data_IF_922945394600
#
_entry.id   IF_922945394600
#
_cell.length_a   1.000
_cell.length_b   1.000
_cell.length_c   1.000
_cell.angle_alpha   90.00
_cell.angle_beta   90.00
_cell.angle_gamma   90.00
#
_symmetry.space_group_name_H-M   'P 1'
#
loop_
_entity.id
_entity.type
_entity.pdbx_description
1 polymer ?
#
# COMPACT_ATOMS: atom_id res chain seq x y z
N UNK A 1 -22.94 -23.61 -20.77
CA UNK A 1 -21.53 -23.09 -19.86
C UNK A 1 -22.04 -23.20 -18.55
N UNK A 2 -21.96 -23.90 -17.25
CA UNK A 2 -22.11 -23.02 -16.25
C UNK A 2 -20.75 -23.08 -15.13
N UNK A 3 -20.64 -22.03 -14.22
CA UNK A 3 -19.51 -21.47 -13.83
C UNK A 3 -19.98 -21.64 -12.03
N UNK A 4 -19.21 -22.46 -11.24
CA UNK A 4 -19.18 -22.71 -9.81
C UNK A 4 -17.89 -21.79 -9.11
N UNK A 5 -18.25 -20.84 -8.32
CA UNK A 5 -17.66 -20.22 -7.70
C UNK A 5 -16.99 -21.21 -6.49
N UNK A 6 -16.12 -21.25 -6.14
CA UNK A 6 -15.24 -21.68 -4.51
C UNK A 6 -14.78 -21.04 -3.70
N UNK A 7 -15.06 -21.24 -2.36
CA UNK A 7 -14.34 -20.27 -1.70
C UNK A 7 -12.64 -20.78 -1.21
N UNK A 8 -11.47 -19.51 -1.40
CA UNK A 8 -10.65 -19.75 -1.05
C UNK A 8 -10.00 -20.26 -0.14
N UNK A 9 -9.23 -21.56 -0.43
CA UNK A 9 -9.08 -22.49 -0.09
C UNK A 9 -6.97 -22.25 0.86
N UNK A 10 -6.33 -22.12 1.63
CA UNK A 10 -5.39 -21.95 1.86
C UNK A 10 -4.71 -23.58 2.54
N UNK A 11 -3.44 -23.70 1.96
CA UNK A 11 -2.74 -24.86 2.51
C UNK A 11 -1.37 -24.33 2.33
N UNK A 12 -1.45 -25.12 4.19
CA UNK A 12 0.06 -24.94 4.81
C UNK A 12 1.25 -25.45 4.02
N UNK A 13 1.85 -24.39 2.95
CA UNK A 13 3.08 -24.44 2.04
C UNK A 13 4.36 -24.43 2.87
N UNK A 14 4.21 -24.34 4.23
CA UNK A 14 5.44 -23.67 4.65
C UNK A 14 5.60 -22.38 4.96
N UNK A 15 4.41 -21.51 4.33
CA UNK A 15 4.43 -20.33 4.16
C UNK A 15 5.00 -19.61 5.93
N UNK A 16 5.44 -18.75 6.21
CA UNK A 16 5.64 -17.58 7.64
C UNK A 16 4.29 -16.85 7.65
N UNK A 17 4.51 -16.80 9.13
CA UNK A 17 3.41 -15.86 9.66
C UNK A 17 2.94 -14.62 8.75
N UNK A 18 4.44 -14.16 8.64
CA UNK A 18 3.99 -12.73 8.03
C UNK A 18 3.63 -12.93 6.35
N UNK A 19 3.77 -13.94 5.79
CA UNK A 19 3.26 -14.51 4.11
C UNK A 19 1.66 -14.83 3.95
N UNK A 20 1.34 -15.39 5.52
CA UNK A 20 -0.55 -15.92 5.47
C UNK A 20 -1.20 -14.10 6.07
N UNK A 21 -0.69 -13.44 6.77
CA UNK A 21 -0.63 -12.11 6.88
C UNK A 21 -0.99 -10.83 5.72
N UNK A 22 -0.08 -10.96 4.61
CA UNK A 22 -0.04 -10.36 3.76
C UNK A 22 -0.58 -10.63 2.25
N UNK A 23 -0.63 -12.32 2.63
CA UNK A 23 -1.77 -12.46 1.40
C UNK A 23 -3.88 -12.40 1.65
N UNK A 24 -3.50 -12.24 2.73
CA UNK A 24 -5.13 -11.47 3.66
C UNK A 24 -5.80 -13.13 3.68
N UNK A 25 -5.16 -13.79 4.07
CA UNK A 25 -6.12 -15.21 4.80
C UNK A 25 -6.48 -14.82 6.16
N UNK A 26 -6.28 -13.89 6.48
CA UNK A 26 -6.34 -13.33 8.17
C UNK A 26 -6.81 -11.96 7.96
N UNK A 27 -7.68 -11.61 8.93
CA UNK A 27 -8.52 -9.66 8.66
C UNK A 27 -7.51 -9.16 9.54
N UNK A 28 -6.81 -8.21 9.01
CA UNK A 28 -5.89 -7.80 9.50
C UNK A 28 -6.09 -7.14 11.41
N UNK A 29 -7.47 -6.34 11.02
CA UNK A 29 -8.29 -6.18 12.34
C UNK A 29 -8.17 -7.22 13.69
N UNK A 30 -8.07 -8.40 13.22
CA UNK A 30 -8.27 -9.48 14.42
C UNK A 30 -6.49 -9.54 14.94
N UNK A 31 -5.51 -9.37 13.91
CA UNK A 31 -4.15 -9.65 14.17
C UNK A 31 -3.60 -9.11 15.90
N UNK A 32 -3.25 -9.70 17.00
CA UNK A 32 -2.74 -9.62 17.72
C UNK A 32 -2.01 -8.11 17.97
N UNK A 33 -1.23 -8.30 16.97
CA UNK A 33 0.06 -6.90 16.80
C UNK A 33 0.51 -6.87 15.61
N UNK A 34 -0.70 -6.27 14.74
CA UNK A 34 -0.47 -5.77 13.42
C UNK A 34 1.07 -4.83 12.97
N UNK A 35 1.83 -4.35 14.17
CA UNK A 35 2.44 -3.58 14.04
C UNK A 35 4.10 -4.40 13.54
N UNK A 36 3.96 -5.58 13.99
CA UNK A 36 5.01 -6.43 13.75
C UNK A 36 5.31 -6.84 11.95
N UNK A 37 4.47 -7.07 11.12
CA UNK A 37 4.19 -6.91 9.90
C UNK A 37 4.64 -5.98 9.26
N UNK A 38 4.86 -4.46 9.52
CA UNK A 38 4.81 -3.22 8.68
C UNK A 38 6.38 -3.70 8.38
N UNK A 39 7.15 -4.14 8.89
CA UNK A 39 8.67 -3.72 8.47
C UNK A 39 8.47 -4.42 7.02
N UNK A 40 7.95 -5.98 7.21
CA UNK A 40 7.88 -6.72 5.64
C UNK A 40 7.19 -6.28 4.65
N UNK A 41 6.45 -5.19 5.14
CA UNK A 41 5.74 -4.55 3.91
C UNK A 41 6.92 -3.50 3.35
N UNK A 42 7.19 -2.52 4.28
CA UNK A 42 8.28 -1.47 4.02
C UNK A 42 9.98 -2.18 3.10
N UNK A 43 10.06 -3.08 3.06
CA UNK A 43 10.73 -4.12 2.48
C UNK A 43 10.24 -4.20 1.16
N UNK A 44 9.54 -4.77 0.94
CA UNK A 44 8.54 -4.95 -0.37
C UNK A 44 8.63 -4.17 -1.38
N UNK A 45 8.31 -3.58 -0.65
CA UNK A 45 7.53 -1.96 -1.48
C UNK A 45 8.92 -0.94 -1.65
N UNK A 46 8.65 -0.50 -2.73
CA UNK A 46 10.15 0.78 -3.11
C UNK A 46 9.71 1.75 -2.10
N UNK A 47 10.47 2.45 -1.89
CA UNK A 47 10.52 4.10 -0.91
C UNK A 47 9.68 4.94 -1.49
N UNK A 48 9.81 5.27 -2.77
CA UNK A 48 9.25 6.07 -3.63
C UNK A 48 7.45 5.97 -4.01
N UNK A 49 7.21 4.62 -3.54
CA UNK A 49 5.72 4.34 -3.70
C UNK A 49 4.87 4.96 -2.45
N UNK A 50 5.62 4.74 -1.51
CA UNK A 50 5.27 5.05 0.24
C UNK A 50 5.02 6.47 0.03
N UNK A 51 6.07 7.06 -0.59
CA UNK A 51 6.31 8.46 -0.37
C UNK A 51 5.31 9.02 -0.60
N UNK A 52 4.90 8.73 -2.49
CA UNK A 52 3.88 8.63 -2.99
C UNK A 52 2.36 9.11 -2.20
N UNK A 53 2.58 7.30 -1.67
CA UNK A 53 0.93 7.10 -0.98
C UNK A 53 0.64 7.43 0.07
N UNK A 54 1.63 8.14 1.06
CA UNK A 54 1.42 8.23 2.48
C UNK A 54 1.67 9.82 2.80
N UNK A 55 2.81 10.30 1.66
CA UNK A 55 3.04 11.98 1.72
C UNK A 55 4.58 11.73 2.99
N UNK A 56 5.12 10.66 3.19
CA UNK A 56 5.91 10.72 4.25
C UNK A 56 7.79 10.73 3.75
N UNK A 57 8.55 11.52 3.76
CA UNK A 57 9.84 11.63 3.34
C UNK A 57 10.59 10.87 2.99
N UNK A 58 10.88 10.15 4.78
CA UNK A 58 11.91 9.63 5.34
C UNK A 58 10.71 8.83 6.42
N UNK A 59 11.54 7.83 6.42
CA UNK A 59 11.38 7.23 7.79
C UNK A 59 12.67 6.01 8.11
N UNK A 60 12.80 5.81 9.56
CA UNK A 60 14.59 5.18 10.36
C UNK A 60 13.96 3.83 10.26
N UNK A 61 12.62 3.15 10.81
CA UNK A 61 12.15 2.09 11.08
C UNK A 61 10.65 2.06 11.03
N UNK A 62 10.24 0.26 11.02
CA UNK A 62 8.31 0.57 10.65
C UNK A 62 7.89 1.82 11.87
N UNK A 63 8.09 1.44 13.26
CA UNK A 63 7.65 2.24 14.40
C UNK A 63 7.34 3.80 13.70
N UNK A 64 8.44 4.39 13.98
CA UNK A 64 8.67 5.74 13.34
C UNK A 64 7.94 5.73 11.80
N UNK A 65 7.92 4.89 11.07
CA UNK A 65 7.04 5.32 10.07
C UNK A 65 5.37 5.41 10.25
N UNK A 66 5.11 4.34 11.15
CA UNK A 66 3.69 4.47 11.78
C UNK A 66 2.82 5.55 12.40
N UNK A 67 4.42 6.12 13.35
CA UNK A 67 3.93 7.19 14.10
C UNK A 67 3.79 8.62 13.34
N UNK A 68 4.71 8.85 11.95
CA UNK A 68 4.39 10.18 11.33
C UNK A 68 3.51 9.79 10.14
N UNK A 69 2.94 8.37 10.21
CA UNK A 69 1.73 8.72 9.44
C UNK A 69 0.59 8.25 10.44
N UNK A 70 0.70 8.21 11.88
CA UNK A 70 -0.63 8.56 12.67
C UNK A 70 -0.68 10.01 12.55
N UNK A 71 0.37 10.83 12.87
CA UNK A 71 0.28 12.31 13.42
C UNK A 71 -0.12 12.74 12.10
N UNK A 72 0.26 12.54 10.92
CA UNK A 72 -0.50 13.53 9.48
C UNK A 72 -1.95 12.68 9.25
N UNK A 73 -2.73 11.84 9.76
CA UNK A 73 -3.67 11.07 9.35
C UNK A 73 -4.71 11.68 10.94
N UNK A 74 -3.86 12.10 11.89
CA UNK A 74 -4.72 13.11 13.31
C UNK A 74 -5.33 11.30 13.99
N UNK A 75 -4.74 9.98 13.64
CA UNK A 75 -5.09 8.86 14.40
C UNK A 75 -4.45 8.86 15.44
N UNK A 76 -4.89 9.83 17.06
CA UNK A 76 -3.82 9.92 17.99
C UNK A 76 -4.95 9.24 18.68
N UNK A 77 -4.23 9.09 20.10
CA UNK A 77 -5.23 8.43 21.30
C UNK A 77 -5.23 9.42 22.34
N UNK A 78 -6.21 9.34 23.04
CA UNK A 78 -6.18 10.04 24.18
C UNK A 78 -4.72 10.35 24.88
N UNK A 79 -4.12 12.03 24.97
CA UNK A 79 -3.04 12.47 25.56
C UNK A 79 -1.94 12.40 24.07
N UNK A 80 -2.66 12.26 22.72
CA UNK A 80 -1.70 12.92 21.64
C UNK A 80 -0.91 12.06 21.19
N UNK A 81 -0.63 10.55 22.08
CA UNK A 81 0.13 9.49 21.20
C UNK A 81 -0.26 8.98 20.28
N UNK A 82 0.63 8.47 19.21
CA UNK A 82 0.51 7.86 17.87
C UNK A 82 -0.34 6.51 18.11
N UNK A 83 -1.75 6.16 17.56
CA UNK A 83 -2.44 5.13 17.62
C UNK A 83 -1.84 4.45 16.32
N UNK A 84 -0.58 3.35 16.72
CA UNK A 84 0.00 2.83 15.82
C UNK A 84 -0.39 1.34 15.43
N UNK A 85 -0.89 0.42 16.19
CA UNK A 85 -2.09 -0.49 15.91
C UNK A 85 -3.39 -0.05 14.86
N UNK A 86 -4.26 0.71 15.31
CA UNK A 86 -5.05 1.48 13.68
C UNK A 86 -4.66 1.66 12.67
N UNK A 87 -3.66 2.72 12.73
CA UNK A 87 -2.44 2.92 11.32
C UNK A 87 -1.98 1.72 10.90
N UNK A 88 -1.25 0.61 11.51
CA UNK A 88 -1.12 -0.44 10.78
C UNK A 88 -1.95 -1.53 10.46
N UNK A 89 -2.77 -1.74 11.11
CA UNK A 89 -4.14 -2.38 10.41
C UNK A 89 -4.70 -1.51 8.65
N UNK A 90 -4.23 0.05 8.92
CA UNK A 90 -5.07 0.56 7.67
C UNK A 90 -3.42 0.20 6.88
N UNK A 91 -2.77 0.26 6.93
CA UNK A 91 -1.62 -0.33 6.01
C UNK A 91 -1.42 -1.19 5.27
N UNK A 92 -1.83 -2.50 6.13
CA UNK A 92 -2.02 -3.70 5.84
C UNK A 92 -2.84 -3.75 4.99
N UNK A 93 -4.19 -2.80 5.16
CA UNK A 93 -5.27 -3.41 4.26
C UNK A 93 -5.31 -2.76 2.80
N UNK A 94 -3.93 -1.03 2.89
CA UNK A 94 -3.65 -0.82 1.76
C UNK A 94 -3.21 -1.53 0.87
N UNK A 95 -2.41 -2.42 1.36
CA UNK A 95 -1.31 -3.85 0.74
C UNK A 95 -1.87 -4.70 0.03
N UNK A 96 -3.10 -5.51 1.02
CA UNK A 96 -3.96 -6.32 -0.01
C UNK A 96 -5.03 -6.24 -0.53
N UNK A 97 -4.94 -4.55 -0.75
CA UNK A 97 -6.22 -4.00 -1.74
C UNK A 97 -4.94 -3.78 -2.77
N UNK A 98 -4.06 -3.59 -2.92
CA UNK A 98 -2.74 -3.66 -3.91
C UNK A 98 -2.85 -1.96 -4.18
N UNK A 99 -3.20 -1.31 -3.11
CA UNK A 99 -2.58 0.32 -3.51
C UNK A 99 -1.46 0.85 -2.84
N UNK A 100 -0.54 -0.26 -2.34
CA UNK A 100 0.69 -0.44 -2.86
C UNK A 100 1.06 -1.05 -3.83
N UNK A 101 1.99 -0.82 -4.42
CA UNK A 101 2.14 -1.55 -5.81
C UNK A 101 3.13 -2.80 -5.53
N UNK A 102 3.74 -3.85 -5.82
CA UNK A 102 4.19 -4.40 -5.86
C UNK A 102 4.14 -5.80 -6.60
N UNK A 103 5.17 -6.35 -7.24
CA UNK A 103 5.27 -7.44 -7.89
C UNK A 103 6.33 -8.52 -7.94
N UNK A 104 6.35 -9.55 -7.99
CA UNK A 104 7.71 -10.21 -8.42
C UNK A 104 7.72 -11.04 -9.30
N UNK A 105 8.96 -10.63 -10.10
CA UNK A 105 9.65 -11.23 -11.32
C UNK A 105 9.45 -12.54 -11.63
N UNK A 106 8.85 -13.08 -12.73
CA UNK A 106 8.79 -14.59 -12.79
C UNK A 106 10.22 -14.90 -12.79
N UNK A 107 10.52 -16.47 -12.62
CA UNK A 107 11.87 -17.05 -12.97
C UNK A 107 12.19 -16.95 -14.28
N UNK A 108 13.81 -16.69 -14.19
CA UNK A 108 14.06 -16.79 -15.92
C UNK A 108 14.43 -17.73 -16.40
N UNK A 109 13.90 -17.97 -17.65
CA UNK A 109 13.83 -18.75 -18.82
C UNK A 109 14.94 -20.01 -18.82
N UNK A 110 16.04 -19.88 -18.32
CA UNK A 110 16.97 -20.73 -17.99
C UNK A 110 17.14 -21.39 -16.91
N UNK A 111 16.06 -21.36 -15.59
CA UNK A 111 15.74 -21.84 -14.29
C UNK A 111 16.94 -21.67 -13.12
N UNK A 112 17.49 -20.43 -14.06
CA UNK A 112 17.74 -19.34 -12.42
C UNK A 112 16.53 -18.77 -12.10
N UNK A 113 16.57 -18.78 -10.56
CA UNK A 113 15.85 -17.98 -10.07
C UNK A 113 16.17 -16.80 -9.48
N UNK A 114 15.48 -15.58 -10.61
CA UNK A 114 15.87 -14.39 -10.48
C UNK A 114 15.50 -14.20 -9.16
N UNK A 115 16.79 -13.84 -8.17
CA UNK A 115 16.67 -13.75 -7.09
C UNK A 115 15.75 -12.53 -6.47
N UNK A 116 14.81 -12.80 -5.84
CA UNK A 116 13.76 -11.91 -5.61
C UNK A 116 14.70 -10.42 -4.99
N UNK A 117 14.78 -9.39 -5.61
CA UNK A 117 15.64 -7.91 -5.16
C UNK A 117 14.47 -7.28 -5.04
N UNK A 118 14.71 -6.44 -4.27
CA UNK A 118 13.62 -5.46 -4.25
C UNK A 118 13.54 -4.34 -5.15
N UNK A 119 12.76 -4.45 -6.17
CA UNK A 119 12.73 -3.74 -7.19
C UNK A 119 13.61 -4.19 -8.24
N UNK A 120 12.35 -4.51 -9.25
CA UNK A 120 13.11 -4.35 -10.77
C UNK A 120 13.20 -3.08 -11.10
N UNK A 121 14.78 -2.91 -12.21
CA UNK A 121 15.05 -2.18 -12.64
C UNK A 121 16.64 -2.55 -13.10
N UNK A 122 17.09 -3.15 -14.43
CA UNK A 122 18.12 -4.14 -14.24
C UNK A 122 17.97 -4.72 -15.73
N UNK A 123 18.24 -3.86 -16.94
CA UNK A 123 18.76 -4.14 -18.11
C UNK A 123 18.46 -5.59 -18.58
N UNK A 124 17.88 -5.81 -20.18
CA UNK A 124 18.04 -6.73 -20.78
C UNK A 124 17.33 -5.98 -22.13
N UNK A 125 17.68 -5.62 -22.85
CA UNK A 125 17.36 -4.95 -24.34
C UNK A 125 16.10 -5.79 -24.91
N UNK A 126 15.04 -4.93 -24.49
CA UNK A 126 13.33 -5.32 -25.43
C UNK A 126 12.77 -3.83 -25.41
N UNK A 127 12.50 -2.35 -26.08
CA UNK A 127 12.24 -1.39 -25.95
C UNK A 127 10.88 -1.66 -26.58
N UNK A 128 10.08 -2.09 -26.08
CA UNK A 128 9.04 -2.46 -26.47
C UNK A 128 7.58 -1.93 -25.60
N UNK A 129 8.13 -2.04 -24.31
CA UNK A 129 6.98 -1.02 -23.32
C UNK A 129 7.63 0.39 -22.70
N UNK A 130 7.09 0.96 -23.43
CA UNK A 130 7.47 2.41 -23.00
C UNK A 130 6.60 2.30 -21.83
N UNK A 131 7.31 3.79 -20.66
CA UNK A 131 6.57 4.46 -19.53
C UNK A 131 4.95 4.52 -20.21
N UNK A 132 4.50 3.81 -19.40
CA UNK A 132 3.22 3.82 -19.47
C UNK A 132 2.61 4.26 -17.86
N UNK A 133 3.13 6.05 -17.85
CA UNK A 133 2.45 7.15 -16.88
C UNK A 133 1.46 6.40 -16.10
N UNK A 134 1.66 5.66 -14.68
CA UNK A 134 1.06 5.24 -13.73
C UNK A 134 -0.65 6.52 -13.78
N UNK A 135 -1.86 5.29 -14.26
CA UNK A 135 -2.84 6.09 -13.89
C UNK A 135 -2.70 7.18 -13.14
N UNK A 136 -2.74 8.47 -13.11
CA UNK A 136 -2.94 10.01 -12.28
C UNK A 136 -3.97 10.00 -12.02
N UNK A 137 -4.33 9.90 -10.51
CA UNK A 137 -5.83 10.23 -10.04
C UNK A 137 -5.82 11.97 -10.36
N UNK A 138 -6.94 12.03 -11.12
CA UNK A 138 -7.15 13.11 -11.45
C UNK A 138 -7.60 14.07 -9.77
N UNK A 139 -6.78 15.03 -9.57
CA UNK A 139 -7.31 15.88 -8.59
C UNK A 139 -8.05 17.06 -9.23
N UNK A 140 -9.09 17.13 -8.44
CA UNK A 140 -10.55 18.20 -8.68
C UNK A 140 -10.33 18.94 -8.39
N UNK A 141 -9.44 19.72 -7.78
CA UNK A 141 -9.50 21.17 -6.73
C UNK A 141 -10.06 22.32 -7.47
N UNK A 142 -10.69 23.17 -6.79
CA UNK A 142 -11.69 24.25 -7.05
C UNK A 142 -10.65 25.42 -7.65
N UNK A 143 -11.05 25.86 -8.29
CA UNK A 143 -11.08 27.63 -8.49
C UNK A 143 -12.45 28.14 -9.57
N UNK A 144 -13.29 29.32 -9.32
CA UNK A 144 -13.58 30.31 -8.28
C UNK A 144 -14.72 31.40 -8.80
N UNK A 145 -15.09 31.90 -8.21
CA UNK A 145 -16.08 32.88 -8.09
C UNK A 145 -16.94 33.74 -9.09
N UNK A 146 -18.27 33.93 -8.46
CA UNK A 146 -18.73 34.96 -8.69
C UNK A 146 -20.09 35.36 -7.20
N UNK A 147 -20.00 36.56 -6.93
CA UNK A 147 -20.58 37.10 -5.80
C UNK A 147 -21.08 38.10 -6.89
N UNK A 148 -22.15 38.63 -6.21
CA UNK A 148 -23.33 40.15 -6.28
C UNK A 148 -24.25 39.68 -7.33
N UNK A 149 -25.98 40.58 -7.77
CA UNK A 149 -26.36 41.15 -6.17
C UNK A 149 -28.02 41.06 -5.79
N UNK A 150 -28.14 42.07 -5.03
CA UNK A 150 -29.70 42.38 -4.44
C UNK A 150 -30.35 42.05 -5.96
N UNK A 151 -32.31 41.95 -5.81
CA UNK A 151 -33.46 43.18 -6.31
C UNK A 151 -33.73 42.57 -4.82
N UNK A 152 -34.98 43.73 -4.44
CA UNK A 152 -35.99 44.11 -3.23
C UNK A 152 -37.08 44.24 -4.68
N UNK A 153 -38.19 43.78 -4.18
CA UNK A 153 -39.52 44.31 -4.28
C UNK A 153 -40.48 45.67 -5.32
N UNK A 154 -41.13 45.20 -5.93
CA UNK A 154 -42.29 45.62 -5.89
C UNK A 154 -43.42 45.01 -5.73
#
# INVERSE_FOLDING_TARGET
IFLIDCPGVVVEAGDSETDIVLKGVVRAERLPDPTEFIGAVLERVKPQYLRAAYGIPSWEDAPDFLAQLAQRQGRLLKEGEADLRTVAVNVINDWQRGKLPYFVAPPRADGSAAAAAPGGGGGGEDDRYGDDDAPTLVDEVAAGAKVEGDEEGE
#
